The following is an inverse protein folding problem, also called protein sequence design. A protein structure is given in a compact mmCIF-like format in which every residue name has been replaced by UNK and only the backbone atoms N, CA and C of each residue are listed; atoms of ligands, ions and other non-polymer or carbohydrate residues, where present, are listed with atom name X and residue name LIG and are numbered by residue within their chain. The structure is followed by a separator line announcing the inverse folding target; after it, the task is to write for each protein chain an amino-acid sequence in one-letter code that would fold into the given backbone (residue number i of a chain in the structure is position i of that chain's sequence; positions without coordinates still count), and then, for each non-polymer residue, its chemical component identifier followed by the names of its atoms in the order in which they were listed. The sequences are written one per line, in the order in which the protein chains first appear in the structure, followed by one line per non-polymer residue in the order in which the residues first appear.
data_IF_441980986829
#
_entry.id   IF_441980986829
#
_cell.length_a   1.000
_cell.length_b   1.000
_cell.length_c   1.000
_cell.angle_alpha   90.00
_cell.angle_beta   90.00
_cell.angle_gamma   90.00
#
_symmetry.space_group_name_H-M   'P 1'
#
loop_
_entity.id
_entity.type
_entity.pdbx_description
1 polymer ?
#
# COMPACT_ATOMS: atom_id res chain seq x y z
N UNK A 1 26.81 -1.92 -24.95
CA UNK A 1 27.05 -2.24 -23.05
C UNK A 1 25.68 -2.84 -22.98
N UNK A 2 25.86 -3.78 -22.30
CA UNK A 2 25.46 -4.80 -21.34
C UNK A 2 25.20 -4.45 -19.51
N UNK A 3 23.63 -4.86 -19.29
CA UNK A 3 23.69 -4.41 -18.08
C UNK A 3 24.56 -5.58 -16.84
N UNK A 4 24.68 -5.59 -15.43
CA UNK A 4 25.41 -6.32 -15.04
C UNK A 4 24.63 -7.92 -14.79
N UNK A 5 25.17 -9.10 -14.59
CA UNK A 5 24.49 -10.12 -14.66
C UNK A 5 23.87 -10.09 -13.37
N UNK A 6 24.47 -9.26 -12.49
CA UNK A 6 23.64 -9.59 -11.11
C UNK A 6 22.60 -8.15 -11.03
N UNK A 7 22.02 -7.53 -12.38
CA UNK A 7 21.23 -6.02 -12.36
C UNK A 7 19.60 -6.54 -12.00
N UNK A 8 19.16 -6.06 -10.36
CA UNK A 8 18.04 -6.56 -9.89
C UNK A 8 16.61 -6.08 -10.94
N UNK A 9 16.59 -6.43 -12.00
CA UNK A 9 14.68 -6.27 -12.45
C UNK A 9 13.57 -6.61 -11.62
N UNK A 10 12.98 -5.51 -11.61
CA UNK A 10 12.09 -5.06 -10.87
C UNK A 10 10.43 -4.49 -10.90
N UNK A 11 9.51 -4.50 -10.64
CA UNK A 11 8.40 -3.96 -10.56
C UNK A 11 8.23 -3.16 -9.11
N UNK A 12 7.55 -2.23 -9.00
CA UNK A 12 7.45 -1.35 -7.38
C UNK A 12 5.66 -0.92 -7.62
N UNK A 13 5.21 -1.22 -6.48
CA UNK A 13 4.29 -0.80 -6.11
C UNK A 13 4.45 0.00 -5.05
N UNK A 14 3.24 0.99 -4.66
CA UNK A 14 2.99 1.28 -2.88
C UNK A 14 2.06 0.95 -2.76
N UNK A 15 1.87 0.84 -1.26
CA UNK A 15 0.68 0.12 -0.59
C UNK A 15 -0.89 0.77 -0.64
N UNK A 16 -0.66 2.29 -0.50
CA UNK A 16 -1.66 2.95 -0.62
C UNK A 16 -2.80 2.92 -2.10
N UNK A 17 -1.61 2.48 -3.04
CA UNK A 17 -1.80 2.74 -4.30
C UNK A 17 -2.95 1.30 -4.70
N UNK A 18 -2.19 0.36 -4.41
CA UNK A 18 -2.66 -1.17 -4.47
C UNK A 18 -3.50 -1.98 -3.90
N UNK A 19 -3.34 -1.83 -2.04
CA UNK A 19 -3.89 -2.84 -1.47
C UNK A 19 -5.40 -2.89 -1.65
N UNK A 20 -5.64 -1.84 -1.35
CA UNK A 20 -6.85 -1.43 -1.18
C UNK A 20 -7.30 -2.40 0.40
N UNK A 21 -8.57 -2.51 1.02
CA UNK A 21 -9.19 -3.79 1.72
C UNK A 21 -8.90 -2.24 3.70
N UNK A 22 -9.31 -1.11 3.38
CA UNK A 22 -8.83 -0.12 3.63
C UNK A 22 -9.05 0.08 5.28
N UNK A 23 -9.93 -0.68 5.75
CA UNK A 23 -10.95 -1.33 6.93
C UNK A 23 -10.54 -2.67 7.82
N UNK A 24 -10.30 -3.44 6.50
CA UNK A 24 -9.38 -4.66 7.20
C UNK A 24 -8.82 -4.62 7.81
N UNK A 25 -9.16 -6.00 8.79
CA UNK A 25 -7.67 -6.59 10.35
C UNK A 25 -7.31 -4.92 10.55
N UNK A 26 -7.91 -4.46 11.34
CA UNK A 26 -7.30 -3.00 12.21
C UNK A 26 -6.88 -2.28 11.50
N UNK A 27 -6.97 -2.20 10.47
CA UNK A 27 -6.44 -0.93 9.21
C UNK A 27 -7.43 0.09 9.66
N UNK A 28 -6.64 1.44 10.03
CA UNK A 28 -7.17 2.55 9.72
C UNK A 28 -7.18 3.34 8.83
N UNK A 29 -7.83 4.42 8.82
CA UNK A 29 -7.78 5.43 7.35
C UNK A 29 -6.36 5.98 7.44
N UNK A 30 -6.15 5.72 6.30
CA UNK A 30 -4.96 6.86 5.85
C UNK A 30 -5.05 7.80 5.23
N UNK A 31 -4.58 8.81 5.29
CA UNK A 31 -4.73 10.43 3.94
C UNK A 31 -4.93 10.33 2.70
N UNK A 32 -4.44 8.91 2.39
CA UNK A 32 -4.74 8.35 0.93
C UNK A 32 -6.37 8.30 0.50
N UNK A 33 -6.80 7.68 1.85
CA UNK A 33 -8.19 6.64 1.59
C UNK A 33 -9.26 7.99 1.96
N UNK A 34 -8.88 8.70 1.92
CA UNK A 34 -9.87 10.28 1.82
C UNK A 34 -9.46 11.41 0.96
N UNK A 35 -8.73 10.69 -0.18
CA UNK A 35 -8.09 11.80 -1.15
C UNK A 35 -9.42 11.02 -2.77
N UNK A 36 -10.91 12.01 -2.92
CA UNK A 36 -11.60 11.07 -3.39
C UNK A 36 -10.94 11.39 -5.33
N UNK A 37 -11.65 10.66 -5.85
CA UNK A 37 -11.21 10.84 -7.39
C UNK A 37 -12.26 11.90 -8.08
N UNK A 38 -11.38 12.58 -9.14
CA UNK A 38 -12.02 14.05 -9.96
C UNK A 38 -11.21 15.18 -9.39
N UNK A 39 -11.94 16.37 -10.20
CA UNK A 39 -11.09 17.92 -10.04
C UNK A 39 -10.61 18.61 -8.70
N UNK A 40 -11.33 17.70 -7.47
CA UNK A 40 -10.93 18.30 -6.25
C UNK A 40 -9.81 17.00 -5.70
N UNK A 41 -9.75 16.28 -6.21
CA UNK A 41 -8.46 15.23 -6.07
C UNK A 41 -7.68 15.96 -5.44
N UNK A 42 -6.83 16.87 -5.90
CA UNK A 42 -5.58 17.86 -5.73
C UNK A 42 -5.97 18.88 -4.72
N UNK A 43 -6.90 19.40 -4.25
CA UNK A 43 -7.38 20.37 -3.18
C UNK A 43 -7.38 19.54 -2.39
N UNK A 44 -7.78 18.32 -1.94
CA UNK A 44 -8.30 17.81 -0.73
C UNK A 44 -6.67 17.33 -0.29
N UNK A 45 -6.04 16.31 -1.31
CA UNK A 45 -4.83 16.19 -0.96
C UNK A 45 -3.47 17.03 -0.60
N UNK A 46 -4.10 18.33 -0.81
CA UNK A 46 -3.07 19.21 -0.44
C UNK A 46 -3.14 19.94 0.91
N UNK A 47 -4.41 19.28 1.76
CA UNK A 47 -5.26 19.92 2.71
C UNK A 47 -5.98 20.99 2.19
N UNK A 48 -6.31 21.94 1.37
CA UNK A 48 -7.04 22.91 1.32
C UNK A 48 -8.79 22.63 1.20
N UNK A 49 -9.13 21.42 1.20
CA UNK A 49 -10.16 21.44 1.47
C UNK A 49 -10.71 20.06 2.52
N UNK A 50 -11.40 20.27 3.32
CA UNK A 50 -11.81 18.88 4.30
C UNK A 50 -12.23 17.63 3.47
N UNK A 51 -11.93 16.15 3.54
CA UNK A 51 -12.33 15.61 3.24
C UNK A 51 -13.60 15.20 3.68
N UNK A 52 -14.46 15.73 5.27
CA UNK A 52 -15.35 15.57 5.90
C UNK A 52 -16.74 16.53 5.34
N UNK A 53 -16.54 17.19 4.37
CA UNK A 53 -17.28 17.93 3.68
C UNK A 53 -17.88 16.78 2.20
N UNK A 54 -16.86 16.15 1.99
CA UNK A 54 -17.95 15.08 0.80
C UNK A 54 -18.73 13.95 1.32
N UNK A 55 -20.05 13.88 0.89
CA UNK A 55 -20.40 12.76 0.94
C UNK A 55 -20.12 11.38 0.60
N UNK A 56 -20.17 10.98 1.70
CA UNK A 56 -19.26 9.60 2.03
C UNK A 56 -20.03 8.39 0.49
N UNK A 57 -21.15 8.66 0.67
CA UNK A 57 -22.30 7.47 -0.07
C UNK A 57 -22.08 7.91 -1.77
N UNK A 58 -21.65 9.09 -2.23
CA UNK A 58 -21.62 9.76 -3.85
C UNK A 58 -20.48 9.59 -4.06
N UNK A 59 -19.30 9.74 -3.20
CA UNK A 59 -17.66 9.75 -3.77
C UNK A 59 -17.35 8.51 -3.71
N UNK A 60 -16.54 8.27 -4.91
CA UNK A 60 -15.55 7.48 -5.26
C UNK A 60 -14.07 8.04 -4.32
N UNK A 61 -13.60 6.66 -3.96
CA UNK A 61 -12.07 6.92 -3.23
C UNK A 61 -11.38 5.96 -3.70
N UNK A 62 -10.75 6.07 -4.88
CA UNK A 62 -9.30 4.38 -5.49
C UNK A 62 -8.61 3.86 -4.41
N UNK A 63 -7.98 4.40 -3.63
CA UNK A 63 -7.42 3.62 -2.44
C UNK A 63 -8.03 2.91 -1.63
N UNK A 64 -9.25 2.96 -1.33
CA UNK A 64 -10.11 2.21 -0.55
C UNK A 64 -10.24 1.10 -0.89
N UNK A 65 -9.99 0.71 -2.43
CA UNK A 65 -10.38 -0.67 -3.33
C UNK A 65 -8.89 -0.94 -3.73
N UNK A 66 -7.66 -0.06 -4.22
CA UNK A 66 -6.80 -0.18 -5.24
C UNK A 66 -6.82 -1.03 -6.19
N UNK A 67 -6.19 -2.24 -6.29
CA UNK A 67 -6.31 -3.43 -7.17
C UNK A 67 -6.38 -4.44 -6.44
N UNK A 68 -6.99 -4.44 -5.19
CA UNK A 68 -7.34 -5.66 -4.33
C UNK A 68 -6.18 -6.78 -4.06
N UNK A 69 -4.86 -5.98 -4.22
CA UNK A 69 -3.65 -6.76 -3.93
C UNK A 69 -3.82 -7.13 -2.74
N UNK A 70 -4.48 -6.61 -1.45
CA UNK A 70 -4.52 -7.26 -0.58
C UNK A 70 -5.13 -8.59 -0.20
N UNK A 71 -5.66 -8.92 -1.11
CA UNK A 71 -6.62 -10.49 -0.85
C UNK A 71 -5.87 -11.28 -2.28
N UNK A 72 -5.20 -11.13 -2.72
CA UNK A 72 -4.72 -11.03 -4.67
C UNK A 72 -3.43 -11.18 -4.43
N UNK A 73 -2.69 -10.81 -3.25
CA UNK A 73 -1.02 -10.97 -3.46
C UNK A 73 -0.41 -12.27 -4.33
N UNK A 74 -1.16 -13.43 -3.86
CA UNK A 74 -0.90 -14.81 -4.08
C UNK A 74 -0.57 -14.96 -5.60
N UNK A 75 -1.56 -14.82 -6.58
CA UNK A 75 -2.14 -14.42 -8.30
C UNK A 75 -1.09 -13.35 -8.67
N UNK A 76 -0.89 -12.28 -8.00
CA UNK A 76 -0.06 -11.18 -8.51
C UNK A 76 1.38 -11.42 -8.46
N UNK A 77 2.01 -11.98 -7.35
CA UNK A 77 3.20 -11.86 -7.40
C UNK A 77 3.70 -13.22 -8.34
N UNK A 78 2.93 -14.10 -8.31
CA UNK A 78 3.15 -15.33 -9.35
C UNK A 78 3.34 -14.76 -11.01
N UNK A 79 2.35 -13.95 -11.44
CA UNK A 79 2.23 -13.30 -12.23
C UNK A 79 4.08 -12.72 -12.48
N UNK A 80 4.35 -11.75 -11.54
CA UNK A 80 5.88 -11.39 -11.45
C UNK A 80 6.97 -12.21 -11.45
N UNK A 81 6.67 -13.65 -10.82
CA UNK A 81 7.61 -14.68 -11.30
C UNK A 81 7.36 -14.53 -12.06
N UNK A 82 6.20 -15.00 -12.84
CA UNK A 82 6.77 -15.50 -14.57
C UNK A 82 7.03 -15.19 -15.50
N UNK A 83 6.81 -13.50 -15.04
CA UNK A 83 8.10 -12.54 -15.91
C UNK A 83 9.32 -12.45 -15.47
N UNK A 84 10.01 -12.72 -14.72
CA UNK A 84 11.54 -13.12 -14.32
C UNK A 84 11.97 -11.92 -13.90
N UNK A 85 11.19 -11.15 -13.07
CA UNK A 85 11.28 -10.66 -12.56
C UNK A 85 12.24 -10.81 -11.01
N UNK A 86 13.36 -9.71 -10.45
CA UNK A 86 14.42 -10.08 -9.66
C UNK A 86 13.99 -10.04 -8.28
N UNK A 87 13.51 -7.81 -7.93
CA UNK A 87 12.98 -7.45 -6.92
C UNK A 87 12.13 -6.91 -7.13
N UNK A 88 10.96 -7.13 -6.18
CA UNK A 88 9.98 -6.64 -5.96
C UNK A 88 9.57 -5.35 -4.91
N UNK A 89 9.58 -4.05 -5.36
CA UNK A 89 9.67 -2.58 -4.10
C UNK A 89 8.09 -2.66 -4.05
N UNK A 90 7.74 -2.59 -2.91
CA UNK A 90 6.88 -2.16 -2.28
C UNK A 90 6.83 -1.40 -0.46
N UNK A 91 5.53 -0.61 -0.21
CA UNK A 91 5.97 0.23 1.14
C UNK A 91 4.57 -0.50 1.87
N UNK A 92 5.48 -0.40 3.33
CA UNK A 92 4.52 -0.65 4.42
C UNK A 92 3.24 0.32 4.57
N UNK A 93 2.21 -0.16 4.68
CA UNK A 93 0.56 0.81 5.14
C UNK A 93 1.14 0.87 6.45
N UNK A 94 1.56 2.09 6.91
CA UNK A 94 1.69 2.75 8.61
C UNK A 94 0.72 2.19 8.88
N UNK A 95 -1.03 2.89 8.40
CA UNK A 95 -1.98 2.37 9.49
C UNK A 95 -2.35 1.06 9.29
N UNK A 96 -1.56 0.14 8.81
CA UNK A 96 -2.07 -1.22 8.98
C UNK A 96 -0.75 -1.97 9.93
N UNK A 97 -0.09 -1.11 10.40
CA UNK A 97 1.03 -1.80 11.87
C UNK A 97 0.38 -1.09 13.10
N UNK A 98 0.11 0.53 12.48
CA UNK A 98 0.24 1.06 13.78
C UNK A 98 -0.88 1.92 13.59
N UNK A 99 -2.18 1.93 13.38
CA UNK A 99 -3.51 2.40 12.91
C UNK A 99 -3.90 3.61 13.42
N UNK A 100 -3.50 4.18 14.67
CA UNK A 100 -3.78 5.76 15.17
C UNK A 100 -2.44 6.22 15.35
N UNK A 101 -1.37 5.64 15.36
CA UNK A 101 0.45 5.95 15.47
C UNK A 101 0.19 6.04 17.08
N UNK A 102 -0.03 5.89 17.85
CA UNK A 102 -0.55 6.34 19.61
C UNK A 102 -0.67 4.83 19.86
N UNK A 103 -0.92 3.75 19.48
CA UNK A 103 -0.34 2.72 20.33
C UNK A 103 1.35 2.32 20.13
N UNK A 104 1.29 1.30 21.49
CA UNK A 104 2.12 0.69 22.20
C UNK A 104 2.71 -0.51 21.56
N UNK A 105 1.66 -1.21 20.43
CA UNK A 105 2.08 -2.25 20.60
C UNK A 105 1.78 -2.29 18.65
N UNK A 106 2.21 -2.85 17.84
CA UNK A 106 1.84 -3.18 16.54
C UNK A 106 0.69 -4.03 16.57
N UNK A 107 -0.25 -3.94 15.05
CA UNK A 107 -1.31 -4.10 14.69
C UNK A 107 -0.61 -5.56 14.12
N UNK A 108 -1.13 -6.78 15.22
CA UNK A 108 0.05 -8.38 14.62
C UNK A 108 -0.76 -8.69 12.92
N UNK A 109 -1.85 -8.53 13.42
CA UNK A 109 -2.90 -9.02 11.72
C UNK A 109 -2.17 -8.01 10.55
N UNK A 110 -1.31 -6.90 10.86
CA UNK A 110 -0.96 -6.35 9.67
C UNK A 110 0.71 -6.60 9.67
N UNK A 111 1.59 -7.14 10.70
CA UNK A 111 2.22 -7.86 10.37
C UNK A 111 2.48 -9.13 9.67
N UNK A 112 1.14 -9.66 10.12
CA UNK A 112 1.14 -11.04 9.38
C UNK A 112 0.99 -10.87 7.98
N UNK A 113 0.11 -10.48 7.55
CA UNK A 113 0.09 -9.83 6.29
C UNK A 113 1.86 -9.31 5.04
N UNK A 114 2.18 -8.58 5.83
CA UNK A 114 3.26 -8.58 4.98
C UNK A 114 4.44 -9.50 5.03
N UNK A 115 4.67 -10.38 6.13
CA UNK A 115 5.27 -11.75 6.33
C UNK A 115 4.63 -12.40 5.34
N UNK A 116 3.46 -13.07 5.05
CA UNK A 116 3.49 -13.51 3.93
C UNK A 116 3.61 -12.96 2.53
N UNK A 117 3.41 -12.13 2.00
CA UNK A 117 3.79 -11.48 1.06
C UNK A 117 5.70 -11.59 0.86
N UNK A 118 6.02 -11.04 1.90
CA UNK A 118 7.25 -11.41 2.07
C UNK A 118 7.65 -12.93 1.81
N UNK A 119 7.39 -13.66 2.58
CA UNK A 119 7.65 -15.54 2.20
C UNK A 119 7.38 -16.03 0.80
N UNK A 120 6.21 -15.14 0.53
CA UNK A 120 5.50 -15.58 -1.13
C UNK A 120 6.85 -15.09 -2.35
N UNK A 121 7.21 -13.82 -2.05
CA UNK A 121 8.26 -13.24 -2.93
C UNK A 121 9.68 -14.55 -3.10
N UNK A 122 9.75 -14.58 -1.62
CA UNK A 122 11.31 -15.07 -1.50
C UNK A 122 10.91 -16.90 -2.01
N UNK A 123 10.07 -17.22 -2.25
CA UNK A 123 10.06 -18.40 -2.81
C UNK A 123 10.09 -18.93 -3.93
N UNK A 124 9.63 -17.56 -4.98
CA UNK A 124 9.63 -17.20 -6.04
C UNK A 124 11.01 -17.11 -6.54
N UNK A 125 11.79 -16.48 -5.33
CA UNK A 125 13.40 -16.04 -5.60
C UNK A 125 13.28 -14.25 -5.98
N UNK A 126 12.66 -14.02 -5.66
CA UNK A 126 11.75 -12.31 -5.47
C UNK A 126 12.28 -11.76 -4.17
N UNK A 127 13.63 -10.50 -4.77
CA UNK A 127 14.17 -10.05 -3.62
C UNK A 127 13.33 -8.94 -3.29
N UNK A 128 11.86 -8.58 -1.91
CA UNK A 128 11.54 -8.06 -1.53
C UNK A 128 12.36 -6.51 -1.05
N UNK A 129 11.84 -5.31 -1.99
CA UNK A 129 12.51 -4.10 -1.38
C UNK A 129 11.42 -3.14 -0.70
N UNK A 130 11.71 -2.64 0.32
CA UNK A 130 10.43 -2.14 1.43
C UNK A 130 10.78 -0.68 1.74
N UNK A 131 10.12 -0.01 1.29
CA UNK A 131 10.00 1.89 1.85
C UNK A 131 9.09 1.24 3.11
N UNK A 132 9.81 2.15 4.02
CA UNK A 132 9.19 2.09 5.77
C UNK A 132 8.02 3.47 5.61
N UNK A 133 8.11 4.53 4.38
CA UNK A 133 7.35 5.41 4.43
C UNK A 133 7.03 5.78 3.08
N UNK A 134 5.91 5.55 2.53
CA UNK A 134 5.37 6.19 0.74
C UNK A 134 4.89 7.48 1.02
N UNK A 135 4.06 8.05 2.15
CA UNK A 135 3.22 9.01 2.07
C UNK A 135 2.71 8.60 3.53
N UNK A 136 3.22 9.67 3.95
CA UNK A 136 2.79 9.87 5.43
C UNK A 136 2.63 11.25 6.11
N UNK A 137 1.58 12.24 6.11
CA UNK A 137 1.77 13.15 7.25
C UNK A 137 0.74 13.20 8.19
N UNK A 138 1.05 13.22 9.49
CA UNK A 138 0.07 12.31 10.94
C UNK A 138 -0.90 13.86 11.10
N UNK A 139 -2.33 13.27 10.23
CA UNK A 139 -3.48 14.01 10.61
C UNK A 139 -3.94 13.68 12.45
N UNK A 140 -3.13 14.48 13.11
CA UNK A 140 -3.37 15.05 14.62
C UNK A 140 -2.83 16.33 14.93
N UNK A 141 -3.60 17.50 14.49
CA UNK A 141 -3.61 19.15 14.92
C UNK A 141 -4.56 19.33 15.22
#
# INVERSE_FOLDING_TARGET
MTFPKDFLWGGAIAANQAEGAYLKDNRSLSVMDVVPLGEKRRTVKQGFIDYRTFDEQNTYYPSRIGIQFYDRYEEDIKLLAEMGIKCFRTSISWTRIFSTGVENEPNQAGLDFYRRVFELCRSYNIEPLVLRLATLIYLYT
#
